data_IF_148608859786
#
_entry.id   IF_148608859786
#
_cell.length_a   1.000
_cell.length_b   1.000
_cell.length_c   1.000
_cell.angle_alpha   90.00
_cell.angle_beta   90.00
_cell.angle_gamma   90.00
#
_symmetry.space_group_name_H-M   'P 1'
#
loop_
_entity.id
_entity.type
_entity.pdbx_description
1 polymer ?
#
# COMPACT_ATOMS: atom_id res chain seq x y z
N UNK A 1 -1.97 -12.09 -1.46
CA UNK A 1 -2.12 -10.67 -1.19
C UNK A 1 -1.01 -10.41 -1.65
N UNK A 2 -0.45 -9.55 -2.47
CA UNK A 2 0.73 -9.25 -3.14
C UNK A 2 1.56 -8.04 -2.12
N UNK A 3 2.59 -8.66 -1.71
CA UNK A 3 3.64 -8.02 -0.34
C UNK A 3 4.47 -7.61 -0.98
N UNK A 4 5.59 -6.44 -1.11
CA UNK A 4 6.22 -6.09 -0.82
C UNK A 4 7.07 -5.60 0.18
N UNK A 5 8.24 -6.08 0.53
CA UNK A 5 8.66 -6.08 2.19
C UNK A 5 10.01 -4.81 1.11
N UNK A 6 9.75 -3.90 1.94
CA UNK A 6 10.55 -2.24 1.38
C UNK A 6 11.86 -2.46 1.83
N UNK A 7 11.91 -2.60 3.77
CA UNK A 7 13.40 -2.69 4.18
C UNK A 7 13.11 -3.18 5.60
N UNK A 8 14.01 -3.92 6.23
CA UNK A 8 13.90 -4.43 7.82
C UNK A 8 15.28 -3.41 8.38
N UNK A 9 14.40 -3.84 9.63
CA UNK A 9 15.76 -3.08 10.66
C UNK A 9 15.98 -1.29 11.10
N UNK A 10 15.48 -0.56 9.65
CA UNK A 10 16.06 0.55 9.87
C UNK A 10 15.50 1.78 10.90
N UNK A 11 16.78 3.06 11.38
CA UNK A 11 16.66 3.65 12.23
C UNK A 11 16.03 5.06 11.52
N UNK A 12 15.16 5.82 11.79
CA UNK A 12 14.45 6.88 10.97
C UNK A 12 14.84 8.30 11.99
N UNK A 13 15.47 9.01 11.69
CA UNK A 13 16.07 10.32 12.41
C UNK A 13 15.10 11.06 12.23
N UNK A 14 15.24 12.20 12.95
CA UNK A 14 13.99 13.22 13.28
C UNK A 14 14.16 13.92 12.35
N UNK A 15 12.98 14.27 11.09
CA UNK A 15 12.99 15.37 10.29
C UNK A 15 13.65 14.80 9.18
N UNK A 16 14.37 13.39 8.90
CA UNK A 16 14.93 12.91 7.80
C UNK A 16 13.26 12.36 7.21
N UNK A 17 13.74 13.09 5.53
CA UNK A 17 12.22 12.46 4.73
C UNK A 17 12.94 11.32 3.83
N UNK A 18 12.45 9.89 4.23
CA UNK A 18 12.74 8.98 3.61
C UNK A 18 11.68 8.18 2.28
N UNK A 19 12.53 7.57 1.17
CA UNK A 19 11.38 7.39 0.06
C UNK A 19 11.94 5.65 -0.17
N UNK A 20 11.00 4.87 -0.28
CA UNK A 20 10.88 3.52 -0.55
C UNK A 20 10.71 3.55 -1.88
N UNK A 21 11.49 2.95 -3.33
CA UNK A 21 10.47 2.85 -4.22
C UNK A 21 9.89 1.60 -4.41
N UNK A 22 8.80 1.08 -4.88
CA UNK A 22 8.33 0.06 -4.68
C UNK A 22 7.58 -0.31 -6.48
N UNK A 23 7.55 -1.43 -6.28
CA UNK A 23 7.08 -1.77 -7.89
C UNK A 23 5.92 -3.24 -7.55
N UNK A 24 4.03 -2.70 -7.71
CA UNK A 24 3.54 -3.83 -7.87
C UNK A 24 3.27 -4.32 -9.23
N UNK A 25 3.11 -5.27 -9.59
CA UNK A 25 2.26 -6.01 -10.99
C UNK A 25 0.93 -6.48 -10.72
N UNK A 26 -0.01 -5.52 -10.98
CA UNK A 26 -1.33 -5.54 -10.39
C UNK A 26 -1.56 -7.21 -12.22
N UNK A 27 -1.44 -8.23 -11.86
CA UNK A 27 -1.30 -9.09 -12.65
C UNK A 27 -2.74 -8.82 -13.71
N UNK A 28 -2.28 -9.53 -15.13
CA UNK A 28 -3.50 -9.47 -15.60
C UNK A 28 -4.51 -9.49 -16.12
N UNK A 29 -5.22 -10.46 -14.96
CA UNK A 29 -6.66 -10.81 -14.37
C UNK A 29 -7.00 -10.10 -13.35
N UNK A 30 -6.66 -8.65 -12.95
CA UNK A 30 -7.20 -8.00 -12.04
C UNK A 30 -8.27 -7.69 -12.54
N UNK A 31 -9.39 -7.65 -11.38
CA UNK A 31 -10.82 -7.35 -11.44
C UNK A 31 -10.58 -5.62 -11.25
N UNK A 32 -10.97 -5.03 -12.27
CA UNK A 32 -10.99 -3.56 -12.63
C UNK A 32 -11.61 -2.80 -11.71
N UNK A 33 -11.49 -1.97 -11.03
CA UNK A 33 -12.06 -0.68 -10.11
C UNK A 33 -13.53 -0.41 -10.79
N UNK A 34 -14.30 -0.69 -10.07
CA UNK A 34 -16.16 -0.90 -10.17
C UNK A 34 -17.28 -0.50 -9.57
N UNK A 35 -18.52 0.44 -9.30
CA UNK A 35 -19.47 0.81 -9.12
C UNK A 35 -20.44 0.32 -10.06
N UNK A 36 -21.27 -0.49 -9.08
CA UNK A 36 -22.91 -0.67 -9.23
C UNK A 36 -24.21 -0.17 -8.22
N UNK A 37 -25.16 -0.22 -8.43
CA UNK A 37 -25.88 -0.01 -7.16
C UNK A 37 -26.33 -0.94 -6.59
N UNK A 38 -25.51 -1.92 -6.39
CA UNK A 38 -25.31 -2.95 -4.86
C UNK A 38 -24.33 -3.26 -4.43
N UNK A 39 -23.19 -2.78 -5.47
CA UNK A 39 -21.88 -3.36 -4.64
C UNK A 39 -20.59 -2.35 -5.97
N UNK A 40 -19.09 -2.44 -5.03
CA UNK A 40 -18.23 -1.71 -5.69
C UNK A 40 -16.98 -2.78 -4.85
N UNK A 41 -15.84 -2.44 -6.32
CA UNK A 41 -14.32 -2.88 -6.03
C UNK A 41 -13.78 -1.93 -5.68
N UNK A 42 -13.17 -1.78 -5.21
CA UNK A 42 -12.21 -0.35 -5.04
C UNK A 42 -10.96 -1.28 -4.49
N UNK A 43 -9.62 -0.37 -4.81
CA UNK A 43 -8.39 -1.14 -5.02
C UNK A 43 -7.64 0.08 -3.68
N UNK A 44 -7.09 -0.48 -2.99
CA UNK A 44 -5.78 0.09 -1.79
C UNK A 44 -4.51 0.20 -1.92
N UNK A 45 -3.95 1.24 -1.98
CA UNK A 45 -2.77 0.78 -1.97
C UNK A 45 -2.09 1.11 -0.09
N UNK A 46 -1.32 -0.10 0.69
CA UNK A 46 -1.46 -0.05 2.16
C UNK A 46 -0.18 0.21 2.41
N UNK A 47 0.81 1.09 3.08
CA UNK A 47 2.06 1.27 3.65
C UNK A 47 1.77 0.98 5.23
N UNK A 48 2.50 0.03 5.40
CA UNK A 48 2.86 0.07 7.01
C UNK A 48 4.05 0.15 7.56
N UNK A 49 4.16 1.25 8.41
CA UNK A 49 5.53 1.02 9.65
C UNK A 49 5.24 0.31 10.55
N UNK A 50 5.75 -0.61 10.43
CA UNK A 50 6.07 -1.49 12.47
C UNK A 50 6.91 -0.58 12.91
N UNK A 51 6.90 -0.97 13.98
CA UNK A 51 7.33 -0.10 15.13
C UNK A 51 7.33 -0.74 16.42
N UNK A 52 8.79 -0.93 16.86
CA UNK A 52 9.09 -1.71 18.26
C UNK A 52 8.51 -1.22 19.41
N UNK A 53 8.02 0.20 19.45
CA UNK A 53 7.37 1.06 21.00
C UNK A 53 6.63 1.34 20.74
N UNK A 54 5.62 1.41 19.69
CA UNK A 54 4.93 2.66 19.60
C UNK A 54 3.38 1.47 18.24
N UNK A 55 2.74 1.82 18.48
CA UNK A 55 1.40 1.36 17.52
C UNK A 55 1.70 1.72 15.95
N UNK A 56 1.75 0.86 15.13
CA UNK A 56 1.84 1.03 13.45
C UNK A 56 1.70 2.06 13.08
N UNK A 57 2.72 3.07 12.56
CA UNK A 57 2.01 3.81 11.68
C UNK A 57 1.19 3.38 10.41
N UNK A 58 0.06 3.60 9.61
CA UNK A 58 -0.71 2.65 8.66
C UNK A 58 -1.13 3.99 7.62
N UNK A 59 -0.89 3.84 6.40
CA UNK A 59 -1.42 4.76 5.59
C UNK A 59 -2.03 3.51 4.56
N UNK A 60 -3.02 4.46 3.88
CA UNK A 60 -4.42 3.80 2.88
C UNK A 60 -4.24 4.86 1.77
N UNK A 61 -4.21 4.31 0.13
CA UNK A 61 -4.90 5.32 -0.34
C UNK A 61 -5.47 4.43 -1.54
N UNK A 62 -6.15 5.30 -1.93
CA UNK A 62 -7.03 4.38 -3.12
C UNK A 62 -6.74 4.62 -4.35
N UNK A 63 -6.36 3.73 -5.03
CA UNK A 63 -6.16 3.25 -6.42
C UNK A 63 -7.25 2.74 -7.10
N UNK A 64 -7.35 3.58 -8.86
CA UNK A 64 -8.05 3.23 -10.10
C UNK A 64 -7.53 1.71 -10.39
N UNK A 65 -8.14 0.41 -11.10
CA UNK A 65 -7.54 -0.38 -12.03
C UNK A 65 -8.35 -0.24 -12.94
N UNK A 66 -7.29 -0.02 -14.03
CA UNK A 66 -8.30 -0.16 -15.34
C UNK A 66 -8.81 -1.37 -16.09
N UNK A 67 -9.11 -1.65 -17.42
CA UNK A 67 -9.40 -2.96 -18.36
C UNK A 67 -7.81 -2.57 -19.01
#
# INVERSE_FOLDING_TARGET
MDRADLERDETLESGEAREWSFSLDIGQVSIPSMETEKSSVTWLVKGILDRNLRRDLRVEREITVGF
#
